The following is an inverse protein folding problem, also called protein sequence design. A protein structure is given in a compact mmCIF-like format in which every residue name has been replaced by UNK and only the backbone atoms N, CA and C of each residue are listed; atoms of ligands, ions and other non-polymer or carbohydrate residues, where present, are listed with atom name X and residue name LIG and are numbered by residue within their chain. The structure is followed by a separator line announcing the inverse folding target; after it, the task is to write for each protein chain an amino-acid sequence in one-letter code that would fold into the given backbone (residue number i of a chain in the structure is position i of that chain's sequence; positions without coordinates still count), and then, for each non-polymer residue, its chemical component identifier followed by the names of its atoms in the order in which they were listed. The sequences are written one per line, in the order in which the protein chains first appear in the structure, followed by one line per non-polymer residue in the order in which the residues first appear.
data_IF_073197049510
#
_entry.id   IF_073197049510
#
_cell.length_a   1.000
_cell.length_b   1.000
_cell.length_c   1.000
_cell.angle_alpha   90.00
_cell.angle_beta   90.00
_cell.angle_gamma   90.00
#
_symmetry.space_group_name_H-M   'P 1'
#
loop_
_entity.id
_entity.type
_entity.pdbx_description
1 polymer ?
#
# COMPACT_ATOMS: atom_id res chain seq x y z
N UNK A 1 -4.36 -21.24 35.19
CA UNK A 1 -4.33 -20.10 34.25
C UNK A 1 -3.00 -19.82 33.11
N UNK A 2 -3.51 -19.86 32.01
CA UNK A 2 -2.85 -20.10 30.77
C UNK A 2 -2.18 -18.69 30.25
N UNK A 3 -0.86 -19.01 30.39
CA UNK A 3 -0.10 -17.80 29.95
C UNK A 3 0.05 -17.73 28.57
N UNK A 4 -0.62 -17.18 27.87
CA UNK A 4 -0.01 -17.15 26.16
C UNK A 4 0.68 -16.78 25.95
N UNK A 5 1.88 -17.23 25.66
CA UNK A 5 3.46 -16.34 25.56
C UNK A 5 3.37 -16.14 24.03
N UNK A 6 2.54 -15.91 22.97
CA UNK A 6 2.60 -15.65 21.54
C UNK A 6 3.81 -14.67 21.29
N UNK A 7 5.09 -14.84 21.77
CA UNK A 7 5.97 -13.90 21.23
C UNK A 7 6.57 -14.68 19.93
N UNK A 8 5.59 -14.57 18.90
CA UNK A 8 6.29 -14.92 17.60
C UNK A 8 4.89 -14.75 16.35
N UNK A 9 4.46 -13.77 16.13
CA UNK A 9 3.89 -13.73 14.61
C UNK A 9 4.87 -14.66 13.24
N UNK A 10 4.85 -15.53 13.85
CA UNK A 10 6.10 -16.37 12.35
C UNK A 10 6.11 -16.14 10.90
N UNK A 11 6.34 -15.07 10.41
CA UNK A 11 7.45 -14.83 9.19
C UNK A 11 6.35 -14.51 8.48
N UNK A 12 4.90 -15.48 8.05
CA UNK A 12 4.01 -14.39 6.88
C UNK A 12 3.60 -13.45 7.12
N UNK A 13 3.51 -12.71 8.64
CA UNK A 13 3.21 -11.59 8.83
C UNK A 13 4.02 -10.04 8.41
N UNK A 14 5.61 -11.06 8.50
CA UNK A 14 6.23 -10.02 7.99
C UNK A 14 6.16 -9.73 6.68
N UNK A 15 6.10 -10.99 6.01
CA UNK A 15 6.27 -11.07 4.60
C UNK A 15 5.11 -10.03 3.72
N UNK A 16 3.95 -10.12 4.21
CA UNK A 16 2.79 -9.18 3.50
C UNK A 16 2.71 -7.79 4.17
N UNK A 17 4.00 -7.50 5.31
CA UNK A 17 4.45 -6.17 5.75
C UNK A 17 4.84 -5.18 4.88
N UNK A 18 5.62 -6.22 4.35
CA UNK A 18 7.37 -5.91 3.52
C UNK A 18 6.33 -5.76 1.98
N UNK A 19 5.75 -6.28 1.39
CA UNK A 19 4.91 -5.98 0.58
C UNK A 19 4.25 -4.79 0.29
N UNK A 20 3.41 -4.95 1.10
CA UNK A 20 2.55 -3.74 1.80
C UNK A 20 2.96 -2.78 1.65
N UNK A 21 4.18 -2.43 2.28
CA UNK A 21 5.06 -0.82 2.43
C UNK A 21 5.88 -0.85 0.97
N UNK A 22 5.78 -1.65 0.04
CA UNK A 22 6.40 -1.34 -1.55
C UNK A 22 4.94 -0.94 -1.89
N UNK A 23 3.64 -1.01 -1.89
CA UNK A 23 2.70 -0.98 -2.50
C UNK A 23 2.14 0.49 -2.07
N UNK A 24 3.03 1.08 -0.80
CA UNK A 24 2.38 2.63 -0.34
C UNK A 24 2.86 3.35 -0.91
N UNK A 25 1.92 4.46 -1.66
CA UNK A 25 2.57 5.22 -2.23
C UNK A 25 2.25 5.23 -4.08
N UNK A 26 1.37 4.03 -4.16
CA UNK A 26 0.99 3.76 -5.71
C UNK A 26 -0.33 4.55 -5.74
N UNK A 27 -0.45 5.36 -6.54
CA UNK A 27 -1.79 5.98 -7.23
C UNK A 27 -1.95 6.03 -8.55
N UNK A 28 -3.27 5.68 -8.89
CA UNK A 28 -3.89 5.95 -10.56
C UNK A 28 -4.50 7.03 -10.91
N UNK A 29 -4.11 7.80 -12.01
CA UNK A 29 -4.52 9.29 -12.17
C UNK A 29 -4.78 8.98 -13.19
N UNK A 30 -6.30 9.09 -13.63
CA UNK A 30 -6.70 9.42 -15.26
C UNK A 30 -6.17 10.96 -15.80
N UNK A 31 -5.27 11.09 -16.97
CA UNK A 31 -4.88 12.10 -17.81
C UNK A 31 -6.00 12.92 -18.14
N UNK A 32 -7.22 12.24 -18.82
CA UNK A 32 -8.53 12.76 -18.96
C UNK A 32 -9.34 13.28 -18.28
N UNK A 33 -9.17 13.11 -17.22
CA UNK A 33 -10.58 13.98 -16.05
C UNK A 33 -10.02 13.78 -14.82
N UNK A 34 -10.56 14.22 -14.06
CA UNK A 34 -10.15 13.94 -12.51
C UNK A 34 -10.50 12.61 -11.42
N UNK A 35 -10.13 11.53 -12.13
CA UNK A 35 -10.96 10.22 -11.75
C UNK A 35 -9.65 9.68 -11.08
N UNK A 36 -9.03 9.83 -9.68
CA UNK A 36 -8.10 8.73 -9.05
C UNK A 36 -8.35 7.84 -7.93
N UNK A 37 -7.58 7.26 -8.02
CA UNK A 37 -7.67 5.73 -7.22
C UNK A 37 -6.00 5.10 -6.21
N UNK A 38 -5.77 4.50 -5.40
CA UNK A 38 -4.93 3.85 -4.84
C UNK A 38 -5.11 2.48 -5.56
N UNK A 39 -3.76 1.52 -5.57
CA UNK A 39 -4.04 0.29 -5.16
C UNK A 39 -5.27 -0.48 -5.06
N UNK A 40 -5.84 0.34 -3.58
CA UNK A 40 -7.00 -0.66 -3.56
C UNK A 40 -8.37 -0.73 -4.78
N UNK A 41 -8.36 0.61 -5.12
CA UNK A 41 -9.21 1.06 -6.69
C UNK A 41 -8.59 0.42 -8.44
N UNK A 42 -7.90 -0.58 -8.37
CA UNK A 42 -7.22 -0.86 -9.65
C UNK A 42 -8.42 -1.17 -10.74
N UNK A 43 -9.43 -1.98 -10.26
CA UNK A 43 -10.14 -2.69 -11.00
C UNK A 43 -11.43 -1.74 -11.38
N UNK A 44 -11.49 -0.17 -10.36
CA UNK A 44 -12.26 0.82 -10.59
C UNK A 44 -12.09 1.53 -11.94
N UNK A 45 -10.06 1.53 -11.90
CA UNK A 45 -9.48 1.83 -12.83
C UNK A 45 -10.42 1.42 -14.11
N UNK A 46 -9.43 -0.13 -14.50
CA UNK A 46 -9.87 -0.67 -15.25
C UNK A 46 -11.12 -0.79 -15.82
N UNK A 47 -12.01 -0.50 -15.28
CA UNK A 47 -13.66 -0.31 -15.57
C UNK A 47 -13.76 0.97 -16.09
N UNK A 48 -13.62 2.20 -15.84
CA UNK A 48 -13.44 3.49 -16.17
C UNK A 48 -12.68 3.15 -17.18
N UNK A 49 -11.27 3.05 -18.01
CA UNK A 49 -10.96 3.17 -19.19
C UNK A 49 -11.84 2.23 -19.86
N UNK A 50 -12.19 1.01 -19.58
CA UNK A 50 -13.12 0.16 -20.50
C UNK A 50 -14.46 0.83 -20.79
N UNK A 51 -14.98 1.58 -20.60
CA UNK A 51 -16.05 2.87 -20.69
C UNK A 51 -15.35 4.02 -21.03
N UNK A 52 -14.19 4.83 -21.07
CA UNK A 52 -13.91 5.39 -21.43
C UNK A 52 -12.95 5.51 -22.46
N UNK A 53 -12.59 4.48 -23.49
CA UNK A 53 -11.47 4.22 -24.07
C UNK A 53 -10.70 5.05 -24.91
N UNK A 54 -10.83 6.41 -24.66
CA UNK A 54 -9.77 7.26 -25.01
C UNK A 54 -9.15 7.99 -23.98
N UNK A 55 -9.01 7.44 -22.65
CA UNK A 55 -8.34 7.57 -21.52
C UNK A 55 -7.26 7.57 -20.86
N UNK A 56 -6.49 8.05 -20.88
CA UNK A 56 -5.19 7.47 -20.64
C UNK A 56 -5.10 7.48 -18.53
N UNK A 57 -4.35 6.22 -18.78
CA UNK A 57 -4.09 6.21 -17.13
C UNK A 57 -2.33 6.55 -16.86
N UNK A 58 -2.00 7.44 -15.52
CA UNK A 58 -0.84 7.28 -15.48
C UNK A 58 -0.50 6.49 -13.86
N UNK A 59 0.46 6.13 -13.77
CA UNK A 59 0.92 5.44 -12.46
C UNK A 59 1.48 6.25 -11.97
N UNK A 60 1.01 6.74 -11.26
CA UNK A 60 2.51 7.65 -9.90
C UNK A 60 2.98 6.51 -9.05
N UNK A 61 4.13 6.76 -8.65
CA UNK A 61 4.44 5.61 -7.44
C UNK A 61 5.80 6.77 -6.58
N UNK A 62 5.07 7.01 -5.47
CA UNK A 62 5.69 7.55 -4.85
C UNK A 62 6.63 6.87 -3.49
N UNK A 63 8.07 7.18 -3.96
CA UNK A 63 8.79 6.74 -2.97
C UNK A 63 8.26 7.03 -1.05
N UNK A 64 7.64 6.91 -0.86
CA UNK A 64 7.27 7.00 0.96
C UNK A 64 8.27 6.20 1.72
N UNK A 65 9.64 7.06 2.07
CA UNK A 65 10.25 6.38 2.98
C UNK A 65 9.76 6.01 4.10
N UNK A 66 9.18 5.27 4.81
CA UNK A 66 8.53 4.77 6.32
C UNK A 66 10.33 5.30 6.94
N UNK A 67 9.54 5.97 7.57
CA UNK A 67 10.31 6.64 8.99
C UNK A 67 10.09 5.49 9.52
N UNK A 68 11.24 4.54 9.53
CA UNK A 68 11.01 3.65 11.13
C UNK A 68 11.29 3.96 12.23
N UNK A 69 10.09 4.19 13.12
CA UNK A 69 10.09 4.61 14.47
C UNK A 69 11.32 3.85 15.45
N UNK A 70 12.13 4.92 15.22
CA UNK A 70 13.58 4.84 16.43
C UNK A 70 12.77 4.39 17.66
N UNK A 71 12.46 2.94 17.58
CA UNK A 71 12.22 2.27 19.09
C UNK A 71 13.10 2.78 20.23
N UNK A 72 13.39 4.00 20.50
CA UNK A 72 14.29 4.21 21.26
C UNK A 72 14.00 3.42 22.66
N UNK A 73 15.45 3.09 22.74
CA UNK A 73 16.17 1.87 23.67
C UNK A 73 15.85 3.17 24.86
N UNK A 74 14.26 2.76 26.00
CA UNK A 74 14.60 3.00 27.11
C UNK A 74 15.04 1.67 27.85
N UNK A 75 16.41 1.99 28.44
CA UNK A 75 16.92 1.71 29.37
C UNK A 75 16.68 1.69 30.70
N UNK A 76 16.37 0.71 31.15
CA UNK A 76 16.67 0.20 32.69
C UNK A 76 16.91 -0.94 33.47
#
# INVERSE_FOLDING_TARGET
MMSFHSNRPSKRFCIFKKYSEDLRGITLVCLNCDFLTDVSGLDNMATHLSQHETHTCQVVIEKVSVCIPTSEHLSE
#
